data_IF_530325203833
#
_entry.id   IF_530325203833
#
_cell.length_a   1.000
_cell.length_b   1.000
_cell.length_c   1.000
_cell.angle_alpha   90.00
_cell.angle_beta   90.00
_cell.angle_gamma   90.00
#
_symmetry.space_group_name_H-M   'P 1'
#
loop_
_entity.id
_entity.type
_entity.pdbx_description
1 polymer ?
#
# COMPACT_ATOMS: atom_id res chain seq x y z
N UNK A 1 -7.43 0.84 -44.13
CA UNK A 1 -7.12 -0.59 -44.74
C UNK A 1 -8.76 -1.81 -44.10
N UNK A 2 -8.32 -2.87 -44.44
CA UNK A 2 -9.56 -3.40 -43.97
C UNK A 2 -9.49 -3.98 -42.46
N UNK A 3 -8.66 -3.36 -41.45
CA UNK A 3 -8.71 -3.27 -40.22
C UNK A 3 -9.63 -2.05 -39.50
N UNK A 4 -9.36 -0.95 -40.15
CA UNK A 4 -10.53 -0.14 -39.44
C UNK A 4 -11.81 -0.34 -39.54
N UNK A 5 -12.02 -0.95 -40.50
CA UNK A 5 -13.83 -1.14 -41.35
C UNK A 5 -14.35 -2.46 -40.00
N UNK A 6 -13.14 -2.96 -39.48
CA UNK A 6 -14.25 -3.74 -38.36
C UNK A 6 -13.71 -3.37 -37.28
N UNK A 7 -13.51 -2.28 -36.62
CA UNK A 7 -13.14 -2.01 -35.24
C UNK A 7 -14.33 -0.96 -35.44
N UNK A 8 -14.84 0.13 -36.66
CA UNK A 8 -16.11 0.57 -36.55
C UNK A 8 -17.48 0.27 -36.79
N UNK A 9 -17.14 -1.39 -37.22
CA UNK A 9 -18.79 -1.96 -36.80
C UNK A 9 -18.79 -2.89 -35.70
N UNK A 10 -17.54 -3.04 -35.52
CA UNK A 10 -18.12 -3.62 -33.41
C UNK A 10 -18.65 -2.68 -32.76
N UNK A 11 -17.96 -1.56 -32.97
CA UNK A 11 -18.35 -0.21 -31.89
C UNK A 11 -20.11 0.29 -32.39
N UNK A 12 -20.14 0.03 -33.44
CA UNK A 12 -21.23 0.34 -33.80
C UNK A 12 -23.24 -0.73 -33.66
N UNK A 13 -22.60 -2.06 -33.75
CA UNK A 13 -22.84 -2.95 -33.38
C UNK A 13 -23.44 -3.08 -31.51
N UNK A 14 -22.04 -2.59 -30.69
CA UNK A 14 -22.32 -2.54 -29.40
C UNK A 14 -23.35 -1.82 -28.90
N UNK A 15 -23.13 -0.44 -29.68
CA UNK A 15 -23.63 1.05 -29.28
C UNK A 15 -25.44 0.63 -29.66
N UNK A 16 -25.64 -0.06 -30.78
CA UNK A 16 -27.16 -0.97 -31.11
C UNK A 16 -27.66 -1.58 -30.49
N UNK A 17 -26.96 -2.67 -29.99
CA UNK A 17 -27.35 -3.76 -28.92
C UNK A 17 -27.56 -2.93 -27.64
N UNK A 18 -26.96 -1.89 -27.08
CA UNK A 18 -26.70 -1.06 -26.11
C UNK A 18 -28.40 -0.01 -25.70
N UNK A 19 -28.52 0.45 -26.94
CA UNK A 19 -29.58 1.19 -27.15
C UNK A 19 -30.63 0.15 -26.92
N UNK A 20 -30.81 -1.08 -27.90
CA UNK A 20 -32.17 -1.80 -27.42
C UNK A 20 -32.06 -2.41 -26.41
N UNK A 21 -31.45 -2.00 -25.85
CA UNK A 21 -31.35 -2.81 -24.13
C UNK A 21 -32.29 -2.18 -23.73
N UNK A 22 -31.68 -0.43 -23.66
CA UNK A 22 -32.10 0.07 -22.93
C UNK A 22 -33.40 0.83 -22.85
N UNK A 23 -33.81 0.49 -23.80
CA UNK A 23 -35.06 0.72 -24.74
C UNK A 23 -35.97 -0.30 -24.42
N UNK A 24 -35.96 -1.54 -24.27
CA UNK A 24 -36.69 -2.56 -24.05
C UNK A 24 -36.56 -2.60 -22.06
N UNK A 25 -35.75 -2.12 -21.68
CA UNK A 25 -35.60 -2.48 -20.38
C UNK A 25 -36.79 -0.88 -19.40
N UNK A 26 -36.95 0.43 -20.31
CA UNK A 26 -38.00 1.30 -20.15
C UNK A 26 -39.12 0.90 -20.36
N UNK A 27 -39.44 -0.08 -21.63
CA UNK A 27 -41.02 -0.96 -21.89
C UNK A 27 -41.21 -1.94 -20.80
N UNK A 28 -40.08 -2.58 -20.22
CA UNK A 28 -40.57 -3.30 -19.30
C UNK A 28 -40.92 -2.28 -17.78
N UNK A 29 -40.02 -1.57 -17.66
CA UNK A 29 -40.42 -0.92 -16.44
C UNK A 29 -41.94 -0.20 -16.36
N UNK A 30 -42.30 -0.04 -18.14
CA UNK A 30 -43.34 0.96 -18.27
C UNK A 30 -44.73 -0.60 -17.53
N UNK A 31 -44.33 -1.30 -18.09
CA UNK A 31 -45.35 -2.85 -18.10
C UNK A 31 -45.51 -2.93 -16.35
N UNK A 32 -44.42 -2.94 -16.14
CA UNK A 32 -43.98 -3.51 -14.66
C UNK A 32 -45.11 -2.82 -13.48
N UNK A 33 -44.89 -1.34 -13.72
CA UNK A 33 -45.83 -0.46 -12.77
C UNK A 33 -47.57 -0.48 -13.20
N UNK A 34 -47.90 -1.57 -14.05
CA UNK A 34 -49.26 -1.68 -14.38
C UNK A 34 -49.94 -2.65 -13.49
N UNK A 35 -48.91 -4.01 -12.89
CA UNK A 35 -48.98 -5.20 -12.58
C UNK A 35 -48.33 -5.06 -11.33
N UNK A 36 -49.17 -5.71 -10.49
CA UNK A 36 -48.91 -5.64 -9.06
C UNK A 36 -47.77 -6.93 -8.80
N UNK A 37 -46.71 -6.91 -8.99
CA UNK A 37 -45.42 -7.67 -8.28
C UNK A 37 -45.37 -7.63 -7.10
N UNK A 38 -45.08 -8.91 -6.30
CA UNK A 38 -44.54 -8.83 -5.13
C UNK A 38 -43.02 -8.29 -4.82
N UNK A 39 -42.93 -7.91 -3.44
CA UNK A 39 -41.74 -7.55 -3.10
C UNK A 39 -40.27 -8.58 -3.54
N UNK A 40 -40.78 -9.53 -3.52
CA UNK A 40 -39.62 -10.69 -4.38
C UNK A 40 -39.27 -10.70 -5.29
N UNK A 41 -40.28 -10.20 -6.10
CA UNK A 41 -39.44 -9.96 -7.79
C UNK A 41 -38.83 -9.01 -7.43
N UNK A 42 -39.23 -7.59 -7.14
CA UNK A 42 -38.44 -6.42 -7.05
C UNK A 42 -37.19 -6.89 -6.57
N UNK A 43 -37.06 -7.18 -5.03
CA UNK A 43 -35.45 -7.28 -4.71
C UNK A 43 -34.91 -8.25 -5.96
N UNK A 44 -35.13 -9.78 -5.96
CA UNK A 44 -34.15 -10.18 -7.52
C UNK A 44 -33.96 -9.29 -8.58
N UNK A 45 -34.97 -8.29 -8.48
CA UNK A 45 -34.37 -7.70 -10.20
C UNK A 45 -33.32 -6.60 -9.78
N UNK A 46 -33.14 -6.19 -8.79
CA UNK A 46 -32.25 -5.27 -7.95
C UNK A 46 -31.32 -6.32 -8.46
N UNK A 47 -30.79 -7.51 -7.28
CA UNK A 47 -29.69 -8.01 -7.13
C UNK A 47 -29.34 -8.55 -8.53
N UNK A 48 -29.78 -8.67 -9.24
CA UNK A 48 -29.47 -8.92 -10.67
C UNK A 48 -28.91 -7.98 -11.30
N UNK A 49 -29.81 -6.77 -11.59
CA UNK A 49 -28.95 -5.78 -11.93
C UNK A 49 -27.59 -5.33 -11.47
N UNK A 50 -27.74 -5.65 -10.12
CA UNK A 50 -26.16 -5.26 -9.26
C UNK A 50 -25.35 -6.02 -9.71
N UNK A 51 -25.00 -7.35 -9.50
CA UNK A 51 -24.58 -8.94 -10.25
C UNK A 51 -24.13 -8.41 -11.76
N UNK A 52 -25.04 -7.62 -12.74
CA UNK A 52 -24.53 -7.44 -14.00
C UNK A 52 -23.31 -6.28 -14.03
N UNK A 53 -23.98 -5.32 -13.21
CA UNK A 53 -22.87 -4.32 -13.26
C UNK A 53 -21.51 -4.43 -12.88
N UNK A 54 -21.55 -5.72 -11.79
CA UNK A 54 -19.97 -6.01 -11.07
C UNK A 54 -19.55 -6.77 -12.08
N UNK A 55 -19.89 -7.22 -12.73
CA UNK A 55 -19.59 -8.10 -14.47
C UNK A 55 -19.30 -7.64 -14.91
N UNK A 56 -19.33 -6.03 -15.34
CA UNK A 56 -18.65 -4.96 -16.20
C UNK A 56 -17.33 -4.82 -15.49
N UNK A 57 -17.30 -4.78 -14.47
CA UNK A 57 -15.96 -3.76 -13.99
C UNK A 57 -14.90 -4.56 -13.95
N UNK A 58 -15.11 -6.18 -14.39
CA UNK A 58 -14.01 -6.89 -14.42
C UNK A 58 -13.93 -7.35 -16.24
N UNK A 59 -12.47 -7.28 -16.56
CA UNK A 59 -12.07 -6.99 -17.89
C UNK A 59 -11.17 -7.96 -17.96
N UNK A 60 -11.17 -9.02 -18.42
CA UNK A 60 -10.19 -10.61 -18.45
C UNK A 60 -9.06 -10.55 -19.30
N UNK A 61 -8.04 -10.28 -19.40
CA UNK A 61 -7.25 -10.47 -20.73
C UNK A 61 -6.60 -11.95 -21.15
N UNK A 62 -6.70 -12.66 -19.93
CA UNK A 62 -5.80 -14.05 -20.00
C UNK A 62 -6.47 -14.29 -18.94
N UNK A 63 -5.93 -15.67 -18.75
CA UNK A 63 -6.03 -17.02 -17.61
C UNK A 63 -5.64 -16.30 -16.18
N UNK A 64 -4.63 -15.46 -16.01
CA UNK A 64 -3.92 -14.90 -15.30
C UNK A 64 -3.52 -13.42 -15.49
N UNK A 65 -4.62 -12.47 -15.96
CA UNK A 65 -4.59 -11.16 -16.20
C UNK A 65 -5.60 -10.84 -16.26
N UNK A 66 -6.34 -9.71 -15.28
CA UNK A 66 -7.60 -8.68 -15.77
C UNK A 66 -7.02 -7.20 -14.90
N UNK A 67 -8.32 -6.39 -15.60
CA UNK A 67 -8.25 -4.96 -15.33
C UNK A 67 -9.77 -4.96 -14.70
N UNK A 68 -9.50 -4.51 -13.76
CA UNK A 68 -10.62 -4.09 -12.72
C UNK A 68 -10.69 -2.86 -12.83
N UNK A 69 -12.03 -2.47 -13.32
CA UNK A 69 -12.22 -0.39 -13.47
C UNK A 69 -12.81 -0.30 -12.17
N UNK A 70 -12.33 0.54 -11.23
CA UNK A 70 -12.61 1.27 -9.99
C UNK A 70 -13.75 2.52 -10.13
N UNK A 71 -15.16 2.01 -9.85
CA UNK A 71 -16.14 3.34 -9.44
C UNK A 71 -15.36 3.71 -8.06
N UNK A 72 -14.52 5.26 -8.35
CA UNK A 72 -14.29 6.23 -7.10
C UNK A 72 -15.33 6.95 -7.05
N UNK A 73 -16.18 6.88 -6.65
CA UNK A 73 -17.34 8.13 -6.03
C UNK A 73 -17.92 7.48 -5.07
N UNK A 74 -17.16 6.35 -4.47
CA UNK A 74 -16.84 6.06 -3.13
C UNK A 74 -15.48 6.65 -2.79
N UNK A 75 -14.92 5.98 -0.65
CA UNK A 75 -13.95 6.30 -0.41
C UNK A 75 -12.91 5.41 -0.54
N UNK A 76 -13.21 3.97 -0.16
CA UNK A 76 -12.75 3.22 -0.25
C UNK A 76 -13.42 1.49 -0.87
N UNK A 77 -12.17 0.95 -1.99
CA UNK A 77 -12.50 -0.29 -2.07
C UNK A 77 -11.77 -1.32 -0.86
N UNK A 78 -13.35 -2.26 -0.65
CA UNK A 78 -12.60 -3.34 0.35
C UNK A 78 -12.34 -4.08 -0.48
N UNK A 79 -11.47 -5.05 -0.69
CA UNK A 79 -10.88 -6.24 -1.65
C UNK A 79 -10.90 -7.21 -0.37
N UNK A 80 -11.13 -8.45 -1.53
CA UNK A 80 -11.66 -9.69 -0.45
C UNK A 80 -10.29 -10.83 -0.18
N UNK A 81 -9.66 -10.91 0.83
CA UNK A 81 -8.67 -11.85 0.81
C UNK A 81 -8.51 -13.40 1.20
N UNK A 82 -7.85 -14.24 0.57
CA UNK A 82 -8.05 -15.48 0.89
C UNK A 82 -6.37 -15.61 1.31
N UNK A 83 -6.24 -15.96 2.65
CA UNK A 83 -4.29 -16.18 3.23
C UNK A 83 -3.85 -18.02 2.13
N UNK A 84 -4.35 -18.20 1.68
CA UNK A 84 -3.72 -19.40 1.11
C UNK A 84 -3.84 -19.45 -0.90
N UNK A 85 -4.46 -18.06 -1.21
CA UNK A 85 -4.49 -17.95 -2.38
C UNK A 85 -3.56 -17.48 -3.09
N UNK A 86 -3.28 -17.69 -4.38
CA UNK A 86 -2.11 -17.01 -5.39
C UNK A 86 -1.73 -15.86 -5.40
N UNK A 87 -0.64 -14.95 -4.94
CA UNK A 87 -0.61 -14.08 -5.14
C UNK A 87 -0.96 -13.14 -6.36
N UNK A 88 -1.02 -12.35 -6.20
CA UNK A 88 -1.72 -11.28 -7.27
C UNK A 88 -0.45 -9.99 -6.83
N UNK A 89 -0.42 -9.61 -8.18
CA UNK A 89 0.14 -8.38 -8.18
C UNK A 89 -0.55 -7.22 -8.87
N UNK A 90 -0.66 -6.42 -7.90
CA UNK A 90 -1.87 -5.02 -8.75
C UNK A 90 -1.36 -3.74 -8.65
N UNK A 91 -1.28 -3.44 -9.91
CA UNK A 91 -1.13 -1.87 -10.34
C UNK A 91 -2.44 -0.93 -10.04
N UNK A 92 -1.78 0.04 -9.49
CA UNK A 92 -3.46 1.32 -9.54
C UNK A 92 -2.90 2.00 -10.74
N UNK A 93 -3.42 2.14 -11.51
CA UNK A 93 -3.61 2.94 -12.84
C UNK A 93 -4.48 3.72 -12.60
N UNK A 94 -3.93 5.18 -12.95
CA UNK A 94 -5.06 6.54 -13.61
C UNK A 94 -4.34 6.90 -14.39
N UNK A 95 -5.54 6.90 -15.53
CA UNK A 95 -5.10 6.79 -16.72
C UNK A 95 -4.46 6.57 -17.56
N UNK A 96 -2.84 6.89 -17.75
CA UNK A 96 -1.96 5.90 -18.14
C UNK A 96 -0.73 5.63 -17.43
N UNK A 97 -0.89 6.41 -16.18
CA UNK A 97 -0.17 6.19 -15.05
C UNK A 97 -0.24 5.39 -14.02
N UNK A 98 0.98 4.17 -13.83
CA UNK A 98 1.02 3.68 -12.63
C UNK A 98 1.04 4.83 -11.37
N UNK A 99 0.16 4.93 -10.30
CA UNK A 99 0.05 5.68 -9.16
C UNK A 99 0.31 4.85 -7.75
N UNK A 100 -0.13 3.50 -7.74
CA UNK A 100 0.59 2.41 -6.43
C UNK A 100 0.64 1.18 -7.20
N UNK A 101 1.48 0.49 -6.13
CA UNK A 101 1.40 -0.62 -6.66
C UNK A 101 1.42 -1.63 -5.43
N UNK A 102 0.99 -3.11 -5.20
CA UNK A 102 1.22 -3.95 -4.08
C UNK A 102 0.83 -5.20 -4.59
N UNK A 103 0.96 -6.30 -3.64
CA UNK A 103 0.98 -7.75 -3.73
C UNK A 103 -0.18 -7.70 -2.62
N UNK A 104 -1.52 -8.92 -2.73
CA UNK A 104 -2.14 -9.06 -2.58
C UNK A 104 -2.73 -10.66 -2.66
N UNK A 105 -3.28 -11.66 -1.70
CA UNK A 105 -4.28 -12.71 -2.10
C UNK A 105 -5.32 -12.32 -2.53
N UNK A 106 -6.07 -12.18 -3.78
CA UNK A 106 -7.10 -12.03 -4.18
C UNK A 106 -8.04 -13.40 -3.54
N UNK A 107 -9.17 -13.20 -2.79
CA UNK A 107 -10.10 -14.37 -3.25
C UNK A 107 -10.60 -15.31 -3.93
N UNK A 108 -10.02 -16.47 -4.27
CA UNK A 108 -9.93 -17.35 -5.26
C UNK A 108 -11.46 -17.96 -5.35
N UNK A 109 -11.36 -18.91 -4.38
CA UNK A 109 -12.53 -19.53 -3.48
C UNK A 109 -13.92 -19.56 -2.09
N UNK A 110 -12.92 -18.54 -1.30
CA UNK A 110 -13.68 -18.07 0.03
C UNK A 110 -13.30 -16.85 0.24
N UNK A 111 -14.17 -16.38 1.33
CA UNK A 111 -13.11 -15.19 1.60
C UNK A 111 -12.51 -15.47 3.42
N UNK A 112 -11.73 -14.99 3.65
CA UNK A 112 -11.08 -14.92 5.36
C UNK A 112 -11.49 -13.79 5.86
N UNK A 113 -11.20 -12.62 5.12
CA UNK A 113 -11.24 -10.94 5.24
C UNK A 113 -10.98 -10.15 4.13
N UNK A 114 -11.66 -8.76 4.31
CA UNK A 114 -11.17 -7.82 3.85
C UNK A 114 -10.02 -7.06 4.02
N UNK A 115 -9.33 -6.47 3.32
CA UNK A 115 -8.51 -4.88 3.20
C UNK A 115 -9.07 -3.50 2.70
N UNK A 116 -9.04 -2.35 3.08
CA UNK A 116 -8.84 -1.40 2.52
C UNK A 116 -8.33 -1.21 1.48
N UNK A 117 -8.52 -0.56 0.05
CA UNK A 117 -7.95 0.09 -0.38
C UNK A 117 -8.85 1.70 -0.53
N UNK A 118 -7.92 2.33 0.03
CA UNK A 118 -8.09 3.85 -0.07
C UNK A 118 -8.13 4.82 -1.40
N UNK A 119 -9.32 5.13 -2.02
CA UNK A 119 -9.47 5.30 -3.25
C UNK A 119 -9.62 6.76 -3.51
N UNK A 120 -10.26 7.35 -2.05
CA UNK A 120 -10.37 8.95 -1.86
C UNK A 120 -9.55 10.14 -2.68
N UNK A 121 -8.03 9.74 -2.87
CA UNK A 121 -7.29 10.07 -3.01
C UNK A 121 -7.88 10.51 -4.79
N UNK A 122 -8.12 10.03 -5.59
CA UNK A 122 -8.51 9.43 -6.93
C UNK A 122 -9.73 10.17 -7.09
N UNK A 123 -10.60 10.94 -6.72
CA UNK A 123 -11.98 11.01 -7.09
C UNK A 123 -12.11 12.05 -7.55
N UNK A 124 -10.97 12.53 -8.25
CA UNK A 124 -10.88 13.53 -9.53
C UNK A 124 -10.27 12.93 -10.52
N UNK A 125 -10.12 11.85 -10.35
CA UNK A 125 -9.65 11.03 -11.75
C UNK A 125 -10.84 10.23 -12.27
N UNK A 126 -10.85 10.10 -13.74
CA UNK A 126 -11.77 9.56 -14.70
C UNK A 126 -11.47 8.40 -15.25
N UNK A 127 -10.52 8.35 -15.35
CA UNK A 127 -10.39 6.62 -15.18
C UNK A 127 -9.13 5.80 -14.37
N UNK A 128 -9.61 5.67 -13.20
CA UNK A 128 -8.80 4.65 -12.40
C UNK A 128 -9.00 3.24 -12.57
N UNK A 129 -8.20 2.12 -12.72
CA UNK A 129 -8.24 0.95 -12.75
C UNK A 129 -6.96 0.31 -12.18
N UNK A 130 -7.83 -1.17 -11.83
CA UNK A 130 -6.53 -2.52 -10.98
C UNK A 130 -6.09 -3.17 -12.19
N UNK A 131 -4.87 -2.79 -12.83
CA UNK A 131 -4.25 -3.88 -13.31
C UNK A 131 -3.56 -5.06 -12.40
N UNK A 132 -4.12 -6.42 -12.61
CA UNK A 132 -4.27 -7.80 -11.73
C UNK A 132 -3.60 -8.48 -12.68
N UNK A 133 -2.40 -8.92 -12.00
CA UNK A 133 -1.72 -9.63 -12.43
C UNK A 133 -1.73 -10.95 -11.32
N UNK A 134 -2.14 -12.31 -11.75
CA UNK A 134 -1.71 -13.98 -10.60
C UNK A 134 -0.61 -14.26 -11.20
N UNK A 135 0.13 -14.69 -9.79
CA UNK A 135 1.14 -15.10 -10.12
C UNK A 135 1.58 -16.68 -10.35
N UNK A 136 1.89 -17.65 -10.85
CA UNK A 136 2.10 -18.65 -11.54
C UNK A 136 1.02 -19.25 -12.29
N UNK A 137 1.43 -20.82 -12.95
CA UNK A 137 0.69 -21.60 -14.06
C UNK A 137 -1.03 -21.53 -13.78
N UNK A 138 -2.20 -20.85 -13.96
CA UNK A 138 -3.46 -20.80 -13.95
C UNK A 138 -3.63 -22.70 -14.85
N UNK A 139 -3.53 -23.77 -14.12
CA UNK A 139 -3.85 -24.87 -15.00
C UNK A 139 -5.60 -25.57 -14.24
N UNK A 140 -6.66 -25.20 -15.37
CA UNK A 140 -7.72 -25.90 -16.03
C UNK A 140 -8.77 -25.33 -14.99
N UNK A 141 -8.92 -24.83 -14.19
CA UNK A 141 -9.94 -24.58 -13.45
C UNK A 141 -10.59 -22.96 -13.73
N UNK A 142 -10.57 -22.52 -14.75
CA UNK A 142 -10.92 -21.40 -15.59
C UNK A 142 -10.36 -20.05 -15.20
N UNK A 143 -9.23 -19.91 -14.24
CA UNK A 143 -8.03 -19.31 -14.54
C UNK A 143 -8.68 -17.90 -13.41
N UNK A 144 -8.14 -16.83 -13.54
CA UNK A 144 -8.70 -15.00 -12.92
C UNK A 144 -9.99 -14.83 -12.73
N UNK A 145 -10.70 -15.68 -14.37
CA UNK A 145 -12.01 -15.15 -14.06
C UNK A 145 -13.23 -16.07 -13.25
N UNK A 146 -12.66 -17.02 -12.34
CA UNK A 146 -13.85 -17.74 -11.92
C UNK A 146 -13.02 -17.50 -9.91
N UNK A 147 -12.39 -16.49 -10.04
CA UNK A 147 -12.05 -16.07 -8.22
C UNK A 147 -13.80 -15.48 -8.18
N UNK A 148 -13.64 -15.91 -6.90
CA UNK A 148 -15.08 -15.71 -5.84
C UNK A 148 -14.38 -13.61 -5.88
N UNK A 149 -13.75 -13.01 -6.16
CA UNK A 149 -13.13 -11.52 -5.46
C UNK A 149 -14.40 -10.87 -6.54
N UNK A 150 -14.32 -11.04 -7.68
CA UNK A 150 -15.33 -10.28 -8.53
C UNK A 150 -16.68 -10.06 -8.28
N UNK A 151 -16.91 -10.83 -7.66
CA UNK A 151 -18.43 -10.75 -7.09
C UNK A 151 -18.42 -9.96 -5.50
N UNK A 152 -17.50 -9.86 -4.46
CA UNK A 152 -17.19 -9.45 -3.23
C UNK A 152 -16.81 -8.48 -3.48
N UNK A 153 -16.27 -7.85 -4.38
CA UNK A 153 -15.31 -6.39 -4.19
C UNK A 153 -17.15 -5.93 -3.98
N UNK A 154 -16.52 -4.31 -2.84
CA UNK A 154 -17.46 -3.92 -1.98
C UNK A 154 -16.84 -1.98 -1.46
N UNK A 155 -17.78 -1.39 -2.64
CA UNK A 155 -16.92 0.01 -2.21
C UNK A 155 -18.25 0.75 -0.95
N UNK A 156 -17.31 1.07 -0.26
CA UNK A 156 -17.64 1.72 1.35
C UNK A 156 -17.01 2.82 1.56
N UNK A 157 -17.55 4.17 2.49
CA UNK A 157 -17.19 5.42 2.76
C UNK A 157 -16.16 5.36 3.94
N UNK A 158 -16.30 3.95 4.31
CA UNK A 158 -15.18 3.92 5.19
C UNK A 158 -14.63 2.64 5.88
N UNK A 159 -13.74 1.97 6.25
CA UNK A 159 -13.42 0.85 6.78
C UNK A 159 -13.57 1.12 8.53
N UNK A 160 -14.18 -0.13 8.82
CA UNK A 160 -13.92 -0.23 10.68
C UNK A 160 -12.50 -0.68 10.87
N UNK A 161 -12.60 0.29 11.71
CA UNK A 161 -10.94 0.51 12.59
C UNK A 161 -11.21 -0.21 13.73
N UNK A 162 -12.73 -1.16 14.01
CA UNK A 162 -12.18 -1.28 15.24
C UNK A 162 -11.85 -3.27 15.23
N UNK A 163 -11.05 -3.34 15.54
CA UNK A 163 -10.30 -4.81 15.22
C UNK A 163 -11.03 -5.51 17.07
N UNK A 164 -11.56 -6.47 16.65
CA UNK A 164 -12.38 -7.01 17.87
C UNK A 164 -11.62 -8.47 18.11
N UNK A 165 -11.01 -8.86 17.06
CA UNK A 165 -10.44 -10.08 17.24
C UNK A 165 -9.95 -11.17 18.01
N UNK A 166 -10.09 -12.59 18.18
CA UNK A 166 -9.88 -13.05 19.59
C UNK A 166 -8.15 -13.13 20.29
N UNK A 167 -7.65 -12.95 18.91
CA UNK A 167 -5.98 -12.99 19.56
C UNK A 167 -5.18 -11.41 19.41
N UNK A 168 -6.09 -10.58 19.36
CA UNK A 168 -5.50 -8.92 19.73
C UNK A 168 -5.04 -8.94 20.91
N UNK A 169 -3.56 -8.39 20.63
CA UNK A 169 -3.15 -7.79 21.72
C UNK A 169 -3.96 -6.92 22.82
N UNK A 170 -3.59 -7.07 24.11
CA UNK A 170 -4.29 -6.50 25.00
C UNK A 170 -3.76 -5.04 25.21
N UNK A 171 -2.07 -4.95 25.16
CA UNK A 171 -1.80 -4.02 25.76
C UNK A 171 -0.51 -3.58 24.83
N UNK A 172 0.10 -4.75 23.80
CA UNK A 172 1.13 -4.35 22.89
C UNK A 172 0.35 -2.96 21.70
N UNK A 173 1.31 -2.65 21.31
CA UNK A 173 0.64 -1.68 20.27
C UNK A 173 0.76 -2.59 18.78
N UNK A 174 -0.88 -2.25 18.13
CA UNK A 174 -0.62 -3.40 16.91
C UNK A 174 -1.58 -2.56 15.72
N UNK A 175 -1.64 -2.46 14.52
CA UNK A 175 -2.44 -1.32 13.59
C UNK A 175 -3.84 -2.28 13.58
N UNK A 176 -4.73 -1.31 13.11
CA UNK A 176 -6.38 -1.66 13.03
C UNK A 176 -6.16 -2.43 12.41
N UNK A 177 -5.26 -2.93 11.28
CA UNK A 177 -5.23 -4.20 10.02
C UNK A 177 -3.77 -3.91 9.59
N UNK A 178 -4.08 -5.28 9.22
CA UNK A 178 -2.54 -5.45 8.59
C UNK A 178 -1.56 -6.13 9.31
N UNK A 179 -0.47 -6.39 8.40
CA UNK A 179 0.81 -7.38 9.44
C UNK A 179 1.68 -5.93 9.49
N UNK A 180 2.52 -6.53 10.92
CA UNK A 180 3.67 -5.26 11.59
C UNK A 180 4.54 -5.82 11.97
N UNK A 181 5.68 -5.52 11.97
CA UNK A 181 7.11 -6.29 12.43
C UNK A 181 7.74 -5.14 13.16
N UNK A 182 8.57 -4.67 12.86
CA UNK A 182 9.91 -3.62 13.17
C UNK A 182 9.39 -2.29 13.49
N UNK A 183 9.43 -1.91 14.77
CA UNK A 183 9.32 -0.40 15.35
C UNK A 183 10.39 0.39 14.28
N UNK A 184 9.82 1.63 13.89
CA UNK A 184 10.49 2.74 12.91
C UNK A 184 10.51 4.07 13.92
N UNK A 185 11.54 4.59 13.49
CA UNK A 185 11.35 6.18 13.42
C UNK A 185 10.34 6.84 14.92
N UNK A 186 10.70 5.99 15.78
CA UNK A 186 9.71 7.21 16.76
C UNK A 186 10.22 8.64 17.51
N UNK A 187 9.81 9.25 17.89
CA UNK A 187 10.01 10.77 18.49
C UNK A 187 8.45 10.86 18.79
N UNK A 188 9.13 12.09 19.87
CA UNK A 188 8.24 13.04 20.60
C UNK A 188 8.56 14.53 19.98
N UNK A 189 7.30 15.17 19.83
CA UNK A 189 7.21 16.50 19.29
C UNK A 189 6.23 16.96 19.63
N UNK A 190 5.90 18.37 19.94
CA UNK A 190 4.92 19.35 20.10
C UNK A 190 3.83 18.26 21.22
N UNK A 191 3.97 17.59 22.25
CA UNK A 191 2.72 16.65 22.90
C UNK A 191 2.58 15.35 22.42
N UNK A 192 3.29 15.01 21.39
CA UNK A 192 2.74 13.87 20.67
C UNK A 192 3.80 12.74 20.37
N UNK A 193 3.99 11.71 20.68
CA UNK A 193 4.69 10.70 20.43
C UNK A 193 3.91 10.05 19.06
N UNK A 194 5.01 9.70 18.23
CA UNK A 194 4.84 9.62 16.92
C UNK A 194 5.41 7.90 16.57
N UNK A 195 4.78 6.59 16.27
CA UNK A 195 5.33 5.61 16.14
C UNK A 195 5.30 5.60 14.80
N UNK A 196 6.50 4.81 14.24
CA UNK A 196 6.03 4.57 12.50
C UNK A 196 6.66 2.94 12.79
N UNK A 197 6.22 1.53 12.06
CA UNK A 197 6.58 0.90 11.68
C UNK A 197 6.70 0.23 10.31
N UNK A 198 7.24 -1.02 10.62
CA UNK A 198 7.00 -1.66 8.93
C UNK A 198 5.44 -2.36 8.91
N UNK A 199 5.06 -2.55 8.08
CA UNK A 199 4.08 -2.22 7.49
C UNK A 199 3.29 -3.04 6.27
N UNK A 200 2.84 -4.15 6.28
CA UNK A 200 1.33 -4.79 5.34
C UNK A 200 -0.11 -4.05 5.76
N UNK A 201 -0.75 -3.47 4.69
CA UNK A 201 -2.06 -3.11 4.79
C UNK A 201 -2.73 -4.22 3.84
N UNK A 202 -2.10 -5.00 3.32
CA UNK A 202 -3.05 -5.92 2.26
C UNK A 202 -3.14 -7.12 2.58
N UNK A 203 -2.32 -7.45 3.95
CA UNK A 203 -2.43 -8.85 4.12
C UNK A 203 -1.85 -9.17 5.28
N UNK A 204 -2.24 -10.09 5.73
CA UNK A 204 -1.47 -10.81 7.40
C UNK A 204 -0.54 -11.14 7.22
N UNK A 205 0.59 -11.10 6.17
CA UNK A 205 2.00 -12.07 5.99
C UNK A 205 2.65 -10.86 5.45
N UNK A 206 4.64 -11.11 6.10
CA UNK A 206 5.26 -10.29 5.69
C UNK A 206 5.01 -9.82 4.11
N UNK A 207 4.72 -8.64 3.73
CA UNK A 207 4.79 -8.21 2.64
C UNK A 207 4.79 -6.64 2.16
N UNK A 208 4.92 -6.16 1.05
CA UNK A 208 4.45 -4.73 0.83
C UNK A 208 5.08 -3.75 1.26
N UNK A 209 6.37 -4.13 2.33
CA UNK A 209 6.69 -3.26 3.42
C UNK A 209 6.91 -1.59 3.15
N UNK A 210 6.07 -1.45 4.01
CA UNK A 210 5.55 0.54 3.97
C UNK A 210 5.92 1.09 5.48
N UNK A 211 5.89 1.95 5.48
CA UNK A 211 5.67 2.75 7.00
C UNK A 211 4.20 2.93 7.49
N UNK A 212 3.95 2.10 8.34
CA UNK A 212 2.36 2.53 9.28
C UNK A 212 3.00 3.35 10.14
N UNK A 213 1.60 4.70 10.55
CA UNK A 213 2.02 5.49 11.16
C UNK A 213 1.01 4.97 12.39
N UNK A 214 1.00 5.32 13.62
CA UNK A 214 0.29 5.87 14.82
C UNK A 214 1.07 6.96 15.72
N UNK A 215 0.17 7.70 16.38
CA UNK A 215 0.46 8.47 17.47
C UNK A 215 -0.02 8.33 18.63
N UNK A 216 0.42 8.50 19.79
CA UNK A 216 0.23 8.16 21.34
C UNK A 216 0.30 9.78 22.02
N UNK A 217 -0.05 10.07 23.07
CA UNK A 217 -0.08 11.02 23.71
C UNK A 217 0.71 10.90 25.14
N UNK A 218 0.29 9.15 25.72
CA UNK A 218 0.80 8.43 26.62
C UNK A 218 1.41 7.48 26.51
N UNK A 219 1.63 7.25 25.35
CA UNK A 219 2.37 5.49 24.96
C UNK A 219 1.65 4.49 25.18
N UNK A 220 0.08 4.53 25.93
CA UNK A 220 -0.66 3.56 25.99
C UNK A 220 -1.70 3.59 25.01
N UNK A 221 -2.00 4.12 24.55
CA UNK A 221 -3.26 4.62 24.00
C UNK A 221 -3.29 5.55 22.11
N UNK A 222 -2.92 4.72 21.46
CA UNK A 222 -2.72 4.68 20.45
C UNK A 222 -3.50 5.18 19.12
N UNK A 223 -3.28 5.95 18.27
CA UNK A 223 -4.18 6.31 16.98
C UNK A 223 -3.54 5.53 16.04
N UNK A 224 -3.69 4.98 15.11
CA UNK A 224 -3.57 4.88 13.73
C UNK A 224 -3.98 5.70 12.67
N UNK A 225 -3.06 6.21 12.26
CA UNK A 225 -2.87 7.15 11.10
C UNK A 225 -2.98 7.50 9.61
N UNK A 226 -2.35 5.54 9.67
CA UNK A 226 -2.24 5.04 8.28
C UNK A 226 -0.95 5.04 7.75
N UNK A 227 -0.78 5.06 6.48
CA UNK A 227 0.58 4.63 5.48
C UNK A 227 1.46 6.17 5.55
N UNK A 228 2.53 5.97 6.06
CA UNK A 228 3.50 7.38 6.26
C UNK A 228 4.80 7.35 5.11
N UNK A 229 5.03 6.33 4.71
CA UNK A 229 6.35 6.10 3.57
C UNK A 229 5.85 5.01 3.06
N UNK A 230 5.25 4.44 1.71
CA UNK A 230 5.15 3.75 0.81
C UNK A 230 6.12 3.85 -0.59
N UNK A 231 6.20 2.21 -0.96
CA UNK A 231 7.36 2.13 -2.27
C UNK A 231 7.21 3.13 -3.26
N UNK A 232 8.46 3.41 -3.52
CA UNK A 232 8.61 4.02 -4.74
C UNK A 232 9.49 3.20 -6.27
N UNK A 233 9.81 3.53 -6.75
CA UNK A 233 11.12 3.02 -8.28
C UNK A 233 12.33 2.35 -7.65
N UNK A 234 12.43 2.73 -6.32
CA UNK A 234 13.70 2.17 -5.67
C UNK A 234 13.61 0.83 -4.62
N UNK A 235 12.42 0.62 -4.40
CA UNK A 235 11.62 -0.67 -3.76
C UNK A 235 10.78 -0.52 -2.87
N UNK A 236 10.92 -1.55 -2.11
CA UNK A 236 10.15 -1.33 -0.57
C UNK A 236 10.50 -0.63 0.43
N UNK A 237 9.96 0.12 1.63
CA UNK A 237 10.48 0.99 2.49
C UNK A 237 10.86 -0.45 3.95
N UNK A 238 11.85 -0.58 4.18
CA UNK A 238 12.34 -1.27 5.66
C UNK A 238 12.81 -0.34 6.07
N UNK A 239 13.41 -0.58 7.39
CA UNK A 239 13.16 -0.39 8.71
C UNK A 239 14.70 0.80 8.75
N UNK A 240 14.18 2.14 9.86
CA UNK A 240 15.27 3.06 9.63
C UNK A 240 14.21 3.93 10.97
N UNK A 241 15.57 4.98 11.03
CA UNK A 241 14.99 6.01 12.13
C UNK A 241 14.47 7.56 11.49
N UNK A 242 14.00 8.21 12.70
CA UNK A 242 13.48 9.32 12.53
C UNK A 242 13.76 10.16 13.78
N UNK A 243 14.31 11.60 12.86
CA UNK A 243 15.10 12.48 14.06
C UNK A 243 14.36 13.90 13.90
N UNK A 244 13.94 14.84 14.47
CA UNK A 244 13.67 16.23 14.62
C UNK A 244 14.51 17.53 14.14
N UNK A 245 15.04 17.49 13.28
CA UNK A 245 16.18 18.43 12.93
C UNK A 245 15.97 20.40 13.20
N UNK A 246 15.98 20.58 14.60
CA UNK A 246 15.39 21.51 15.28
C UNK A 246 16.60 23.21 14.72
N UNK A 247 17.47 22.08 14.32
CA UNK A 247 18.40 23.85 13.35
C UNK A 247 18.23 24.00 11.91
N UNK A 248 17.68 22.97 11.75
CA UNK A 248 17.48 23.22 10.19
C UNK A 248 18.94 22.60 9.42
N UNK A 249 19.53 22.20 10.03
CA UNK A 249 20.87 21.91 9.14
C UNK A 249 20.62 21.26 7.88
N UNK A 250 19.52 19.78 7.52
CA UNK A 250 19.26 19.73 5.83
C UNK A 250 18.46 20.79 5.55
N UNK A 251 17.96 22.00 5.64
CA UNK A 251 17.41 23.05 4.51
C UNK A 251 16.48 22.71 4.08
N UNK A 252 15.26 21.38 5.45
CA UNK A 252 14.02 21.51 5.01
C UNK A 252 12.92 22.38 5.63
N UNK A 253 13.65 23.18 6.15
CA UNK A 253 12.67 24.23 7.10
C UNK A 253 12.90 23.85 8.87
N UNK A 254 12.67 24.75 9.67
CA UNK A 254 13.04 24.65 10.68
C UNK A 254 12.14 23.18 11.93
N UNK A 255 12.86 22.72 12.60
CA UNK A 255 11.99 21.35 13.19
C UNK A 255 11.11 20.42 12.58
N UNK A 256 11.88 20.57 11.40
CA UNK A 256 11.29 19.71 10.31
C UNK A 256 11.74 17.72 10.74
N UNK A 257 10.79 17.05 10.53
CA UNK A 257 10.87 15.48 10.16
C UNK A 257 11.83 14.92 9.39
N UNK A 258 12.92 14.28 9.67
CA UNK A 258 13.81 13.54 9.06
C UNK A 258 13.79 12.60 8.89
N UNK A 259 13.27 11.84 8.04
CA UNK A 259 13.50 10.11 8.72
C UNK A 259 14.48 9.44 7.39
N UNK A 260 15.05 8.22 7.64
CA UNK A 260 15.90 7.80 6.86
C UNK A 260 15.78 6.06 7.16
N UNK A 261 15.75 5.90 5.78
CA UNK A 261 15.45 4.37 5.96
C UNK A 261 15.89 3.44 4.84
N UNK A 262 15.95 1.86 4.75
CA UNK A 262 16.42 1.48 3.84
C UNK A 262 15.18 1.11 2.48
N UNK A 263 15.97 1.11 1.87
CA UNK A 263 14.71 1.52 0.29
C UNK A 263 15.47 -0.11 -0.32
N UNK A 264 14.29 -1.20 -0.38
CA UNK A 264 14.75 -2.24 -0.68
C UNK A 264 14.41 -2.90 -1.85
N UNK A 265 14.83 -2.82 -3.33
CA UNK A 265 14.81 -2.94 -4.60
C UNK A 265 16.02 -3.69 -5.10
N UNK A 266 16.30 -4.03 -6.01
CA UNK A 266 17.60 -4.63 -6.89
C UNK A 266 18.53 -4.54 -5.48
N UNK A 267 19.31 -3.63 -5.26
CA UNK A 267 19.73 -3.48 -3.52
C UNK A 267 19.71 -2.98 -2.58
N UNK A 268 19.92 -3.30 -1.73
CA UNK A 268 19.74 -2.38 -0.36
C UNK A 268 20.38 -1.02 -0.34
N UNK A 269 19.54 0.20 -0.44
CA UNK A 269 20.10 1.54 -0.43
C UNK A 269 19.34 2.25 1.05
N UNK A 270 20.33 3.19 1.34
CA UNK A 270 19.76 3.81 2.16
C UNK A 270 19.10 5.52 1.48
N UNK A 271 17.87 6.06 2.38
CA UNK A 271 16.95 6.98 1.20
C UNK A 271 16.25 7.70 2.50
N UNK A 272 16.39 9.14 2.16
CA UNK A 272 15.90 9.90 3.19
C UNK A 272 14.39 10.83 2.62
N UNK A 273 13.77 11.31 3.75
CA UNK A 273 12.35 11.54 2.94
C UNK A 273 12.35 12.61 4.54
N UNK A 274 11.64 13.96 4.50
CA UNK A 274 11.24 14.94 5.22
C UNK A 274 9.69 15.01 5.10
N UNK A 275 9.13 15.55 6.75
CA UNK A 275 7.95 16.43 6.91
C UNK A 275 7.85 17.22 7.38
N UNK A 276 7.16 18.34 6.83
CA UNK A 276 7.21 19.68 7.36
C UNK A 276 5.85 19.58 7.96
N UNK A 277 5.07 18.98 8.64
CA UNK A 277 3.26 19.00 8.83
C UNK A 277 3.44 17.76 10.04
N UNK A 278 4.92 18.05 11.08
CA UNK A 278 4.88 16.70 12.36
C UNK A 278 4.78 15.59 12.11
N UNK A 279 5.77 14.99 10.90
CA UNK A 279 5.46 13.53 11.01
C UNK A 279 4.03 12.74 10.10
N UNK A 280 3.08 13.82 9.90
CA UNK A 280 1.87 12.87 9.65
C UNK A 280 2.05 12.65 7.56
N UNK A 281 2.83 13.50 7.18
CA UNK A 281 2.85 13.19 5.87
C UNK A 281 4.47 13.40 5.51
N UNK A 282 4.73 12.57 4.30
CA UNK A 282 5.99 12.75 4.01
C UNK A 282 6.60 12.49 2.43
N UNK A 283 7.83 13.71 2.36
CA UNK A 283 8.10 14.34 0.53
C UNK A 283 9.34 13.49 1.03
N UNK A 284 9.52 11.96 -0.13
CA UNK A 284 11.04 11.79 -0.18
C UNK A 284 12.04 12.92 -1.22
N UNK A 285 12.99 12.58 -0.55
CA UNK A 285 14.08 13.93 -0.64
C UNK A 285 14.47 13.41 -2.15
N UNK A 286 14.84 14.16 -3.43
CA UNK A 286 14.63 14.32 -4.51
C UNK A 286 16.11 13.28 -5.07
N UNK A 287 17.45 13.55 -4.13
CA UNK A 287 18.60 13.20 -4.01
C UNK A 287 18.97 11.97 -3.80
N UNK A 288 17.81 10.89 -3.45
CA UNK A 288 17.93 9.46 -2.95
C UNK A 288 18.29 8.71 -4.55
N UNK A 289 18.97 7.97 -4.23
CA UNK A 289 19.33 7.06 -2.60
C UNK A 289 20.65 7.79 -2.26
N UNK A 290 21.01 7.92 -0.90
CA UNK A 290 21.70 9.14 -0.42
C UNK A 290 23.17 8.16 -0.06
N UNK A 291 23.14 7.10 0.41
CA UNK A 291 23.67 5.58 0.52
C UNK A 291 23.76 4.60 -0.23
N UNK A 292 25.15 4.12 -0.70
CA UNK A 292 24.48 3.04 -1.14
C UNK A 292 26.20 2.26 -1.09
N UNK A 293 25.73 0.58 -1.17
CA UNK A 293 26.65 -0.62 -0.92
C UNK A 293 26.37 -1.65 -1.91
N UNK A 294 27.29 -2.78 -2.23
CA UNK A 294 27.28 -3.92 -2.80
C UNK A 294 27.61 -4.52 -1.86
N UNK A 295 26.88 -5.13 -0.44
CA UNK A 295 26.97 -5.56 0.15
C UNK A 295 25.43 -5.95 0.32
N UNK A 296 24.71 -7.41 0.03
CA UNK A 296 23.00 -7.54 0.28
C UNK A 296 22.60 -6.85 1.23
N UNK A 297 22.86 -7.04 2.33
CA UNK A 297 22.32 -6.99 3.42
C UNK A 297 23.25 -5.12 4.18
N UNK A 298 22.43 -4.54 3.74
CA UNK A 298 22.73 -2.90 4.17
C UNK A 298 21.27 -1.92 4.61
N UNK A 299 21.38 -2.20 5.43
CA UNK A 299 19.67 -1.75 6.07
C UNK A 299 19.89 -1.49 7.29
N UNK A 300 18.38 -0.82 8.25
CA UNK A 300 18.37 0.19 9.47
C UNK A 300 19.03 0.83 10.00
N UNK A 301 19.14 1.85 9.21
CA UNK A 301 20.22 3.17 9.61
C UNK A 301 19.42 3.81 10.59
N UNK A 302 19.97 4.27 12.40
CA UNK A 302 20.12 4.69 13.67
C UNK A 302 20.51 6.36 13.51
N UNK A 303 19.72 6.96 13.59
CA UNK A 303 20.43 8.38 13.26
C UNK A 303 20.17 9.38 14.56
N UNK A 304 20.84 9.72 15.21
CA UNK A 304 21.16 10.74 16.46
C UNK A 304 22.33 12.08 16.48
N UNK A 305 21.45 13.16 16.95
CA UNK A 305 22.54 13.82 17.30
C UNK A 305 23.45 14.02 18.41
N UNK A 306 24.89 14.43 17.81
CA UNK A 306 26.03 14.10 18.80
C UNK A 306 26.65 15.35 19.33
N UNK A 307 25.95 15.99 20.81
CA UNK A 307 26.32 16.97 21.34
C UNK A 307 27.56 17.62 21.40
N UNK A 308 28.73 16.73 21.49
CA UNK A 308 30.16 16.56 21.90
C UNK A 308 30.66 17.00 20.47
N UNK A 309 30.73 16.67 19.51
CA UNK A 309 31.08 17.05 17.26
C UNK A 309 30.01 17.52 16.91
N UNK A 310 28.82 18.31 17.89
CA UNK A 310 27.87 19.04 16.72
C UNK A 310 27.08 18.78 15.43
N UNK A 311 27.43 17.12 15.44
CA UNK A 311 27.17 16.59 14.18
C UNK A 311 25.81 15.46 14.45
N UNK A 312 25.07 14.59 13.31
CA UNK A 312 24.62 13.48 13.50
C UNK A 312 25.43 13.06 13.42
N UNK A 313 25.10 11.80 14.11
CA UNK A 313 25.94 10.38 13.67
C UNK A 313 24.71 9.13 13.66
N UNK A 314 25.20 8.22 12.66
CA UNK A 314 24.34 6.88 12.28
C UNK A 314 24.54 5.36 12.38
N UNK A 315 24.04 5.32 12.99
CA UNK A 315 25.22 3.27 12.94
C UNK A 315 24.11 2.62 11.96
N UNK A 316 24.40 1.84 11.12
CA UNK A 316 23.66 1.13 10.08
C UNK A 316 24.79 -0.02 10.26
N UNK A 317 23.78 -0.91 9.83
CA UNK A 317 24.13 -2.21 9.99
C UNK A 317 24.52 -2.90 8.24
N UNK A 318 25.83 -3.58 7.90
CA UNK A 318 26.11 -4.22 7.06
C UNK A 318 26.66 -5.55 6.65
N UNK A 319 25.75 -6.36 6.96
CA UNK A 319 26.10 -7.87 6.95
C UNK A 319 26.30 -8.47 8.52
N UNK A 320 27.57 -8.53 8.93
CA UNK A 320 27.63 -9.08 9.94
C UNK A 320 28.76 -7.68 10.59
N UNK A 321 28.46 -6.34 10.69
CA UNK A 321 29.49 -5.40 12.04
C UNK A 321 28.23 -4.48 11.09
N UNK A 322 28.91 -2.86 12.05
CA UNK A 322 28.27 -2.09 12.08
C UNK A 322 28.75 -0.70 11.63
N UNK A 323 28.48 -0.20 10.72
CA UNK A 323 29.03 1.20 10.20
C UNK A 323 28.15 2.57 11.11
N UNK A 324 29.54 2.97 11.25
CA UNK A 324 29.25 4.31 11.96
C UNK A 324 29.73 5.14 11.01
N UNK A 325 28.78 6.38 10.87
CA UNK A 325 28.82 7.62 10.06
C UNK A 325 28.64 8.78 10.79
N UNK A 326 28.98 10.30 10.09
CA UNK A 326 28.96 11.10 10.44
C UNK A 326 27.98 12.33 9.45
N UNK A 327 27.32 13.28 9.85
CA UNK A 327 26.69 14.23 9.02
C UNK A 327 26.93 15.34 9.39
N UNK A 328 26.95 16.72 8.60
CA UNK A 328 26.60 17.93 8.79
C UNK A 328 25.07 18.09 8.75
N UNK A 329 24.51 18.08 7.67
CA UNK A 329 23.26 18.12 7.02
C UNK A 329 22.05 16.98 6.45
N UNK A 330 22.30 15.28 7.14
CA UNK A 330 21.48 14.93 6.90
C UNK A 330 21.58 14.25 5.86
N UNK A 331 22.59 14.95 4.64
CA UNK A 331 22.18 14.19 3.34
C UNK A 331 23.91 13.65 3.08
N UNK A 332 24.78 14.53 3.45
CA UNK A 332 26.04 13.68 3.19
C UNK A 332 26.60 13.08 4.42
N UNK A 333 26.95 11.84 3.86
CA UNK A 333 27.60 10.76 4.88
C UNK A 333 29.09 10.64 4.94
N UNK A 334 29.83 10.45 5.64
CA UNK A 334 31.43 10.13 5.78
C UNK A 334 31.32 8.85 7.00
N UNK A 335 31.47 8.24 6.20
CA UNK A 335 32.15 7.40 7.14
C UNK A 335 33.60 6.76 7.90
N UNK A 336 33.34 7.07 9.54
CA UNK A 336 34.01 7.46 10.33
C UNK A 336 34.86 5.76 11.17
N UNK A 337 34.14 5.02 11.29
CA UNK A 337 34.22 3.49 11.65
C UNK A 337 33.45 2.66 11.41
N UNK A 338 34.27 1.48 11.85
CA UNK A 338 33.22 0.05 12.21
C UNK A 338 33.28 -0.26 13.53
N UNK A 339 32.51 -1.00 13.80
CA UNK A 339 32.02 -1.92 14.72
C UNK A 339 31.62 -3.35 14.65
N UNK A 340 32.30 -4.54 15.57
CA UNK A 340 31.65 -5.70 15.38
C UNK A 340 32.46 -6.98 14.45
N UNK A 341 32.94 -6.34 13.54
CA UNK A 341 34.00 -7.05 12.46
C UNK A 341 35.23 -8.60 13.32
N UNK A 342 35.22 -8.11 14.89
CA UNK A 342 36.45 -9.05 15.37
C UNK A 342 35.47 -9.19 16.99
N UNK A 343 33.72 -8.27 16.94
CA UNK A 343 33.57 -8.91 17.97
C UNK A 343 31.88 -9.72 18.13
N UNK A 344 30.70 -10.09 18.96
CA UNK A 344 30.06 -10.44 18.93
C UNK A 344 29.79 -11.66 18.12
N UNK A 345 28.39 -12.30 17.73
CA UNK A 345 28.41 -13.41 17.22
C UNK A 345 28.02 -13.30 15.79
N UNK A 346 28.83 -13.88 14.82
CA UNK A 346 28.95 -13.94 13.04
C UNK A 346 28.00 -15.09 13.22
N UNK A 347 27.11 -15.89 13.08
CA UNK A 347 26.37 -16.84 12.35
C UNK A 347 24.71 -16.22 11.78
N UNK A 348 24.71 -14.71 11.72
CA UNK A 348 23.77 -14.26 10.88
C UNK A 348 23.77 -12.78 10.72
N UNK A 349 23.02 -12.26 10.02
CA UNK A 349 23.40 -10.85 9.80
C UNK A 349 22.70 -9.84 10.67
N UNK A 350 23.60 -8.75 10.76
CA UNK A 350 23.09 -7.67 12.19
C UNK A 350 22.51 -7.27 11.08
N UNK A 351 21.28 -6.77 12.48
CA UNK A 351 20.16 -6.13 11.87
C UNK A 351 20.04 -4.22 12.92
N UNK A 352 18.79 -3.51 12.87
CA UNK A 352 18.52 -3.00 13.98
C UNK A 352 18.92 -2.17 14.90
N UNK A 353 20.44 -1.38 15.04
CA UNK A 353 21.10 -0.88 15.59
C UNK A 353 20.30 0.27 16.25
N UNK A 354 20.51 -0.18 17.99
CA UNK A 354 20.05 1.11 19.07
C UNK A 354 21.02 1.92 19.66
#
# INVERSE_FOLDING_TARGET
SHYDIKRTFAAEINYLQLTLFLDNSKNLYKNMKKNLFSRTAATSFVLGLAMAASAQQANFLSNNHCIYRVDNSQKVLLLPVQEKAEMCNVKVIDGNSQVKAFNIRLASNHIDYYVPLYISEYKNSKNISLDIHVNGTYRNDGGVSSFTCWKNMKYADSYDMTNTEQYRPVYHHTPAYGWMNDPNGMFYKDGVWHLYYQYNPYGSQWENMTWGHSTSKDLLHWEFQGEAIEPDVWGTIFSGSAVVDHNNTAGFGDSTVVAMYTTAGENQTQSLAYSTDNGKTFTKYEGNPIITSNTPDFRDPHMFWNEDIKKWNMILAEGQHMNIYSSADLKEWTLESQFGAEYGNHGGVWECPD
#
